data_IF_700850767182
#
_entry.id   IF_700850767182
#
_cell.length_a   1.000
_cell.length_b   1.000
_cell.length_c   1.000
_cell.angle_alpha   90.00
_cell.angle_beta   90.00
_cell.angle_gamma   90.00
#
_symmetry.space_group_name_H-M   'P 1'
#
loop_
_entity.id
_entity.type
_entity.pdbx_description
1 polymer ?
#
# COMPACT_ATOMS: atom_id res chain seq x y z
N UNK A 1 4.22 -54.26 16.55
CA UNK A 1 2.72 -53.86 16.68
C UNK A 1 3.12 -52.52 17.13
N UNK A 2 4.78 -52.44 17.94
CA UNK A 2 4.45 -51.00 19.55
C UNK A 2 5.03 -49.89 18.28
N UNK A 3 5.92 -49.82 16.79
CA UNK A 3 6.41 -49.14 16.03
C UNK A 3 5.34 -48.07 15.40
N UNK A 4 3.75 -49.04 15.01
CA UNK A 4 3.08 -48.67 14.05
C UNK A 4 2.07 -47.44 14.64
N UNK A 5 2.21 -47.56 15.81
CA UNK A 5 1.44 -46.28 16.72
C UNK A 5 1.91 -45.01 17.30
N UNK A 6 3.41 -45.30 16.94
CA UNK A 6 4.11 -43.84 16.77
C UNK A 6 4.62 -43.28 16.01
N UNK A 7 4.29 -43.97 14.60
CA UNK A 7 4.87 -43.45 13.26
C UNK A 7 3.38 -42.68 12.56
N UNK A 8 2.32 -43.07 12.79
CA UNK A 8 1.24 -42.91 12.97
C UNK A 8 1.15 -41.51 12.75
N UNK A 9 0.33 -41.14 13.90
CA UNK A 9 0.47 -40.17 14.24
C UNK A 9 1.45 -39.00 13.42
N UNK A 10 2.76 -38.95 13.97
CA UNK A 10 3.62 -38.17 13.05
C UNK A 10 3.79 -38.00 11.67
N UNK A 11 3.21 -39.03 10.68
CA UNK A 11 3.05 -39.17 9.83
C UNK A 11 1.70 -38.44 9.65
N UNK A 12 0.97 -37.96 10.34
CA UNK A 12 -0.12 -37.88 10.00
C UNK A 12 -0.08 -35.85 9.89
N UNK A 13 0.74 -36.00 10.90
CA UNK A 13 1.19 -34.36 11.09
C UNK A 13 1.98 -33.46 10.35
N UNK A 14 2.92 -34.29 9.47
CA UNK A 14 3.54 -34.41 8.47
C UNK A 14 2.75 -34.00 7.06
N UNK A 15 1.93 -34.95 6.91
CA UNK A 15 0.69 -34.79 6.05
C UNK A 15 -0.20 -33.94 5.97
N UNK A 16 -0.54 -33.22 7.10
CA UNK A 16 -1.39 -32.11 7.19
C UNK A 16 -0.45 -30.78 7.20
N UNK A 17 0.83 -30.74 7.38
CA UNK A 17 1.54 -29.66 6.88
C UNK A 17 2.28 -29.77 5.85
N UNK A 18 2.49 -30.46 5.24
CA UNK A 18 2.47 -30.79 3.68
C UNK A 18 1.39 -30.00 2.79
N UNK A 19 -0.08 -30.66 3.67
CA UNK A 19 -0.87 -30.04 2.41
C UNK A 19 -1.73 -28.68 2.76
N UNK A 20 -1.31 -28.33 4.41
CA UNK A 20 -1.26 -27.18 4.87
C UNK A 20 -0.97 -25.91 3.74
N UNK A 21 0.38 -26.25 3.57
CA UNK A 21 1.74 -24.89 2.60
C UNK A 21 1.07 -25.03 1.62
N UNK A 22 0.09 -26.04 0.65
CA UNK A 22 0.31 -25.79 -0.42
C UNK A 22 -1.08 -24.82 -0.96
N UNK A 23 -2.12 -24.90 0.55
CA UNK A 23 -3.43 -24.06 -0.03
C UNK A 23 -3.09 -22.47 0.81
N UNK A 24 -2.16 -22.68 1.58
CA UNK A 24 -1.61 -20.92 1.37
C UNK A 24 -1.36 -19.83 0.76
N UNK A 25 -0.28 -20.92 -0.21
CA UNK A 25 0.17 -20.66 -1.72
C UNK A 25 -1.00 -19.99 -2.73
N UNK A 26 -1.98 -20.17 -2.65
CA UNK A 26 -2.97 -20.38 -3.70
C UNK A 26 -3.72 -18.83 -3.55
N UNK A 27 -3.94 -17.96 -2.12
CA UNK A 27 -4.70 -16.89 -2.18
C UNK A 27 -3.75 -15.47 -2.31
N UNK A 28 -2.66 -15.44 -2.52
CA UNK A 28 -2.27 -14.12 -2.62
C UNK A 28 -2.49 -13.56 -4.27
N UNK A 29 -3.83 -13.83 -4.90
CA UNK A 29 -4.52 -13.23 -5.87
C UNK A 29 -4.76 -11.79 -5.44
N UNK A 30 -3.97 -10.84 -5.98
CA UNK A 30 -3.90 -9.60 -5.05
C UNK A 30 -5.17 -8.86 -5.53
N UNK A 31 -6.32 -8.41 -4.70
CA UNK A 31 -7.05 -7.14 -4.64
C UNK A 31 -6.62 -6.22 -5.84
N UNK A 32 -7.84 -6.57 -7.13
CA UNK A 32 -7.17 -5.33 -7.89
C UNK A 32 -7.99 -4.23 -7.71
N UNK A 33 -7.54 -3.17 -7.21
CA UNK A 33 -7.85 -1.64 -7.08
C UNK A 33 -8.32 -1.40 -7.96
N UNK A 34 -8.94 -1.65 -8.84
CA UNK A 34 -9.63 -1.02 -10.11
C UNK A 34 -11.26 -0.33 -9.66
N UNK A 35 -11.71 -0.96 -8.89
CA UNK A 35 -12.74 -0.64 -8.18
C UNK A 35 -13.24 0.59 -7.65
N UNK A 36 -11.92 0.91 -7.20
CA UNK A 36 -11.60 2.59 -6.34
C UNK A 36 -11.54 3.39 -7.31
N UNK A 37 -10.38 3.41 -8.77
CA UNK A 37 -10.39 4.11 -9.53
C UNK A 37 -11.14 4.62 -10.08
N UNK A 38 -12.26 3.93 -10.37
CA UNK A 38 -13.57 4.03 -11.59
C UNK A 38 -14.68 5.36 -10.06
N UNK A 39 -14.48 5.18 -9.14
CA UNK A 39 -14.74 6.05 -8.48
C UNK A 39 -14.71 7.80 -8.17
N UNK A 40 -13.31 7.74 -8.57
CA UNK A 40 -12.79 8.70 -8.44
C UNK A 40 -12.38 9.48 -9.73
N UNK A 41 -13.11 9.06 -10.96
CA UNK A 41 -12.73 9.27 -12.43
C UNK A 41 -13.70 9.90 -12.64
N UNK A 42 -15.05 9.62 -11.84
CA UNK A 42 -16.13 10.22 -12.31
C UNK A 42 -16.51 11.62 -12.54
N UNK A 43 -15.85 12.31 -11.28
CA UNK A 43 -15.34 13.58 -10.86
C UNK A 43 -14.49 14.72 -11.55
N UNK A 44 -13.43 13.78 -12.29
CA UNK A 44 -12.54 14.54 -12.45
C UNK A 44 -12.48 14.83 -14.16
N UNK A 45 -13.32 14.44 -14.54
CA UNK A 45 -13.30 14.47 -16.02
C UNK A 45 -14.30 15.41 -16.84
N UNK A 46 -14.67 16.44 -16.18
CA UNK A 46 -14.88 17.97 -16.45
C UNK A 46 -14.18 18.85 -16.82
N UNK A 47 -12.96 19.18 -16.39
CA UNK A 47 -12.23 20.10 -17.28
C UNK A 47 -10.68 19.13 -17.06
N UNK A 48 -10.65 18.83 -18.37
CA UNK A 48 -9.21 19.10 -19.18
C UNK A 48 -9.29 18.19 -20.49
N UNK A 49 -10.05 19.37 -21.60
CA UNK A 49 -9.94 18.46 -22.84
C UNK A 49 -8.29 19.56 -23.18
N UNK A 50 -7.22 18.65 -23.91
CA UNK A 50 -5.98 19.41 -24.04
C UNK A 50 -5.39 17.91 -24.84
N UNK A 51 -5.35 18.67 -26.10
CA UNK A 51 -5.04 18.18 -27.30
C UNK A 51 -3.77 17.44 -26.90
N UNK A 52 -3.80 15.89 -26.87
CA UNK A 52 -2.87 14.45 -27.48
C UNK A 52 -2.51 14.57 -28.72
N UNK A 53 -1.33 15.33 -29.31
CA UNK A 53 -0.32 15.29 -30.30
C UNK A 53 0.02 13.74 -30.18
N UNK A 54 -0.98 12.99 -30.91
CA UNK A 54 0.06 11.61 -31.61
C UNK A 54 1.46 11.53 -31.14
N UNK A 55 1.85 10.71 -30.48
CA UNK A 55 3.28 10.50 -30.53
C UNK A 55 3.02 8.69 -30.93
N UNK A 56 3.73 8.74 -31.93
CA UNK A 56 3.52 7.18 -32.15
C UNK A 56 4.56 6.22 -31.04
N UNK A 57 4.17 6.29 -29.98
CA UNK A 57 4.96 5.52 -28.58
C UNK A 57 5.29 4.01 -29.49
N UNK A 58 6.03 3.43 -29.56
CA UNK A 58 6.45 1.88 -29.72
C UNK A 58 5.80 1.07 -28.79
N UNK A 59 4.56 0.18 -29.18
CA UNK A 59 3.31 -0.24 -28.75
C UNK A 59 3.73 -1.43 -27.86
N UNK A 60 4.78 -1.29 -27.10
CA UNK A 60 5.06 -1.99 -25.99
C UNK A 60 4.59 -1.79 -24.37
N UNK A 61 3.63 -2.28 -24.34
CA UNK A 61 2.78 -1.81 -22.93
C UNK A 61 2.91 -2.17 -21.80
N UNK A 62 4.32 -2.98 -21.78
CA UNK A 62 5.03 -3.97 -20.84
C UNK A 62 5.88 -2.77 -20.43
N UNK A 63 6.60 -1.67 -20.79
CA UNK A 63 7.42 -0.58 -21.14
C UNK A 63 6.89 0.95 -21.28
N UNK A 64 5.39 1.24 -20.69
CA UNK A 64 4.76 2.08 -20.46
C UNK A 64 4.84 2.71 -18.76
N UNK A 65 5.07 3.76 -18.49
CA UNK A 65 4.66 4.05 -17.30
C UNK A 65 3.37 4.41 -17.07
N UNK A 66 3.23 3.88 -15.79
CA UNK A 66 1.85 4.03 -14.94
C UNK A 66 1.87 3.70 -13.76
N UNK A 67 0.31 4.32 -13.02
CA UNK A 67 0.63 3.93 -11.50
C UNK A 67 0.58 2.88 -11.02
N UNK A 68 1.26 2.18 -10.40
CA UNK A 68 1.46 0.84 -9.40
C UNK A 68 1.12 1.18 -7.96
N UNK A 69 0.40 0.66 -7.40
CA UNK A 69 -0.05 1.10 -6.15
C UNK A 69 0.51 -0.13 -5.21
N UNK A 70 0.71 0.01 -3.95
CA UNK A 70 0.75 -0.78 -2.76
C UNK A 70 0.14 -0.53 -1.05
N UNK A 71 -0.56 -1.35 -0.49
CA UNK A 71 -0.82 -1.22 0.51
C UNK A 71 -0.17 -1.39 1.82
N UNK A 72 0.13 -0.67 2.82
CA UNK A 72 0.98 -0.92 3.63
C UNK A 72 0.29 -1.91 4.57
N UNK A 73 1.03 -3.16 5.02
CA UNK A 73 0.02 -3.86 5.59
C UNK A 73 0.17 -3.78 7.40
N UNK A 74 -1.03 -2.50 7.57
CA UNK A 74 -0.77 -2.41 8.81
C UNK A 74 -2.02 -1.10 9.35
N UNK A 75 -2.67 -0.84 10.15
CA UNK A 75 -3.17 -0.27 10.57
C UNK A 75 -3.13 0.72 11.41
N UNK A 76 -2.88 2.25 11.44
CA UNK A 76 -2.16 3.31 11.90
C UNK A 76 -3.45 3.73 13.15
N UNK A 77 -3.17 3.76 13.80
CA UNK A 77 -4.28 4.16 15.44
C UNK A 77 -3.40 4.94 16.18
N UNK A 78 -4.65 5.82 16.40
CA UNK A 78 -3.88 6.90 17.42
C UNK A 78 -5.32 7.90 17.94
N UNK A 79 -4.76 8.79 18.87
CA UNK A 79 -5.62 10.00 19.64
C UNK A 79 -5.24 11.10 18.61
N UNK A 80 -6.32 12.15 18.10
CA UNK A 80 -6.47 13.20 17.52
C UNK A 80 -6.46 13.84 18.74
N UNK A 81 -4.74 14.92 17.88
CA UNK A 81 -4.40 16.20 19.34
C UNK A 81 -5.23 17.25 19.35
N UNK A 82 -6.66 17.39 18.81
CA UNK A 82 -7.54 18.43 19.23
C UNK A 82 -8.89 17.89 19.62
N UNK A 83 -9.60 17.03 19.35
CA UNK A 83 -10.59 16.77 20.37
C UNK A 83 -10.26 15.21 20.81
N UNK A 84 -9.18 14.66 20.98
CA UNK A 84 -8.52 13.30 21.82
C UNK A 84 -9.56 12.10 21.55
N UNK A 85 -10.48 12.01 20.15
CA UNK A 85 -11.50 10.83 19.85
C UNK A 85 -10.08 9.90 19.60
N UNK A 86 -10.48 8.83 19.90
CA UNK A 86 -9.67 7.72 18.63
C UNK A 86 -9.50 7.69 17.16
N UNK A 87 -8.49 7.93 16.43
CA UNK A 87 -8.78 7.11 15.22
C UNK A 87 -8.33 6.15 14.49
N UNK A 88 -8.45 5.61 13.50
CA UNK A 88 -7.57 4.54 12.67
C UNK A 88 -7.95 4.87 11.37
N UNK A 89 -6.77 4.20 10.32
CA UNK A 89 -6.39 4.45 8.83
C UNK A 89 -5.72 3.25 8.87
N UNK A 90 -5.65 2.90 6.96
CA UNK A 90 -5.00 2.35 6.79
C UNK A 90 -3.96 3.02 5.39
N UNK A 91 -2.72 2.89 5.27
CA UNK A 91 -2.44 3.81 3.99
C UNK A 91 -2.09 2.35 2.96
N UNK A 92 -2.03 3.42 1.28
CA UNK A 92 -1.49 2.63 0.43
C UNK A 92 -0.39 4.20 -0.18
N UNK A 93 0.21 3.75 -1.24
CA UNK A 93 1.38 4.41 -1.62
C UNK A 93 1.46 3.99 -3.18
N UNK A 94 1.61 5.29 -4.26
CA UNK A 94 1.91 4.88 -5.59
C UNK A 94 2.98 5.34 -5.94
N UNK A 95 3.41 4.66 -6.57
CA UNK A 95 4.56 5.15 -7.46
C UNK A 95 4.20 5.13 -9.00
N UNK A 96 4.74 5.59 -9.60
CA UNK A 96 4.90 6.28 -11.10
C UNK A 96 5.91 5.28 -12.25
N UNK A 97 5.88 3.87 -12.73
CA UNK A 97 6.67 4.05 -13.33
C UNK A 97 6.39 2.40 -14.48
N UNK A 98 7.44 2.20 -15.07
CA UNK A 98 7.36 0.68 -15.86
C UNK A 98 7.05 -0.49 -15.33
N UNK A 99 5.99 -1.55 -15.42
CA UNK A 99 5.63 -2.48 -14.68
C UNK A 99 7.10 -3.20 -13.54
N UNK A 100 8.09 -3.77 -14.69
CA UNK A 100 9.63 -3.92 -13.99
C UNK A 100 10.15 -3.20 -13.03
N UNK A 101 10.31 -1.69 -13.15
CA UNK A 101 10.73 -0.90 -12.56
C UNK A 101 10.04 -0.78 -10.87
N UNK A 102 8.37 -0.76 -11.49
CA UNK A 102 8.13 -0.99 -10.18
C UNK A 102 7.59 -2.21 -9.35
N UNK A 103 8.29 -3.30 -9.94
CA UNK A 103 8.17 -4.29 -8.94
C UNK A 103 9.53 -4.61 -8.22
N UNK A 104 10.49 -4.00 -8.81
CA UNK A 104 11.91 -3.89 -7.77
C UNK A 104 11.65 -3.03 -7.17
N UNK A 105 11.05 -1.58 -7.22
CA UNK A 105 10.31 -0.62 -5.68
C UNK A 105 9.81 -1.69 -4.98
N UNK A 106 8.62 -2.28 -5.36
CA UNK A 106 7.52 -2.83 -4.44
C UNK A 106 8.30 -3.65 -3.84
N UNK A 107 9.14 -4.05 -4.30
CA UNK A 107 10.11 -5.32 -3.55
C UNK A 107 10.93 -4.99 -2.86
N UNK A 108 11.69 -4.02 -2.72
CA UNK A 108 12.31 -2.69 -1.71
C UNK A 108 11.69 -2.47 -0.50
N UNK A 109 10.58 -2.00 -1.06
CA UNK A 109 9.53 -1.50 0.31
C UNK A 109 9.14 -2.63 0.99
N UNK A 110 8.77 -3.81 0.33
CA UNK A 110 8.35 -4.82 1.14
C UNK A 110 9.75 -5.32 2.27
N UNK A 111 10.20 -4.46 2.22
CA UNK A 111 12.19 -5.29 2.87
C UNK A 111 12.18 -4.74 3.93
N UNK A 112 11.87 -3.06 3.75
CA UNK A 112 11.83 -1.96 4.53
C UNK A 112 10.48 -1.65 4.94
N UNK A 113 9.44 -2.21 4.87
CA UNK A 113 8.37 -2.10 5.42
C UNK A 113 7.63 -1.86 6.72
N UNK A 114 9.10 -2.50 7.82
CA UNK A 114 8.83 -2.37 9.47
C UNK A 114 9.24 -1.03 9.51
N UNK A 115 10.04 -0.22 9.07
CA UNK A 115 10.69 0.77 8.72
C UNK A 115 9.55 2.11 8.72
N UNK A 116 9.23 1.57 7.17
CA UNK A 116 8.03 2.69 6.63
C UNK A 116 7.06 2.83 7.62
N UNK A 117 6.28 1.47 8.40
CA UNK A 117 5.24 1.81 9.38
C UNK A 117 5.64 2.71 10.57
N UNK A 118 7.10 2.42 11.27
CA UNK A 118 7.87 3.27 11.85
C UNK A 118 7.35 4.95 11.88
N UNK A 119 8.08 5.14 10.59
CA UNK A 119 7.97 6.50 10.22
C UNK A 119 6.77 7.01 10.07
N UNK A 120 5.96 6.48 9.07
CA UNK A 120 4.68 7.32 9.19
C UNK A 120 3.81 7.49 10.67
N UNK A 121 4.19 5.98 11.58
CA UNK A 121 3.55 6.37 12.88
C UNK A 121 3.89 7.30 13.60
N UNK A 122 5.40 7.96 13.17
CA UNK A 122 5.80 9.35 13.51
C UNK A 122 5.15 10.23 13.28
N UNK A 123 4.75 10.27 12.18
CA UNK A 123 4.28 11.23 10.93
C UNK A 123 2.87 11.68 11.85
N UNK A 124 1.82 10.78 12.09
CA UNK A 124 0.69 10.56 11.87
C UNK A 124 0.38 10.93 13.53
N UNK A 125 1.22 11.34 14.59
CA UNK A 125 1.25 11.64 15.98
C UNK A 125 0.28 12.80 16.62
N UNK A 126 0.84 13.71 15.64
CA UNK A 126 -0.01 15.12 16.09
C UNK A 126 -1.01 15.06 15.19
N UNK A 127 -1.85 14.06 14.16
CA UNK A 127 -2.99 14.35 13.49
C UNK A 127 -3.86 14.67 14.26
N UNK A 128 -4.88 15.72 13.21
CA UNK A 128 -6.21 16.81 13.89
C UNK A 128 -7.40 15.91 13.20
N UNK A 129 -8.72 16.15 14.40
CA UNK A 129 -9.79 16.04 13.04
C UNK A 129 -9.81 16.62 12.10
N UNK A 130 -9.84 17.84 12.00
CA UNK A 130 -10.04 18.68 10.69
C UNK A 130 -8.84 17.44 9.02
N UNK A 131 -7.71 17.23 9.67
CA UNK A 131 -6.60 16.65 8.76
C UNK A 131 -7.43 15.03 8.31
N UNK A 132 -8.37 14.37 9.13
CA UNK A 132 -8.82 13.35 8.88
C UNK A 132 -10.37 13.75 8.13
N UNK A 133 -11.35 14.63 8.63
CA UNK A 133 -12.47 14.77 8.13
C UNK A 133 -12.54 15.47 7.47
N UNK A 134 -11.85 16.57 6.29
CA UNK A 134 -12.05 17.22 5.72
C UNK A 134 -11.58 16.76 4.61
N UNK A 135 -11.54 17.41 3.08
CA UNK A 135 -11.07 16.64 2.21
C UNK A 135 -9.56 17.18 1.65
N UNK A 136 -9.34 18.52 2.13
CA UNK A 136 -8.19 19.64 2.08
C UNK A 136 -7.61 19.32 3.31
N UNK A 137 -7.56 18.76 4.61
CA UNK A 137 -7.18 18.32 5.61
C UNK A 137 -6.53 16.60 5.19
N UNK A 138 -7.39 16.12 4.49
CA UNK A 138 -6.72 14.56 3.85
C UNK A 138 -5.45 15.00 3.29
N UNK A 139 -5.41 15.63 1.93
CA UNK A 139 -4.27 15.99 1.61
C UNK A 139 -3.42 17.02 1.89
N UNK A 140 -3.22 17.11 3.05
CA UNK A 140 -2.16 17.82 3.73
C UNK A 140 -1.32 16.64 4.62
N UNK A 141 -2.46 15.53 5.19
CA UNK A 141 -1.64 14.87 6.03
C UNK A 141 -1.07 13.43 5.31
N UNK A 142 -1.72 13.55 4.08
CA UNK A 142 -1.41 12.33 3.22
C UNK A 142 0.19 13.04 2.08
N UNK A 143 0.22 14.31 2.13
CA UNK A 143 1.44 15.28 1.37
C UNK A 143 2.45 15.12 2.30
N UNK A 144 2.16 15.35 3.81
CA UNK A 144 3.42 14.70 4.78
C UNK A 144 3.78 13.48 5.02
N UNK A 145 2.84 12.60 4.89
CA UNK A 145 3.15 11.33 4.84
C UNK A 145 4.17 11.08 3.67
N UNK A 146 3.98 11.55 2.49
CA UNK A 146 4.27 11.09 1.36
C UNK A 146 5.86 12.05 1.20
N UNK A 147 5.71 13.08 2.23
CA UNK A 147 6.67 13.41 2.26
C UNK A 147 8.26 13.32 3.00
N UNK A 148 7.75 12.71 4.26
CA UNK A 148 8.29 11.71 5.32
C UNK A 148 8.85 10.82 4.28
N UNK A 149 8.00 9.88 3.70
CA UNK A 149 8.29 8.45 3.36
C UNK A 149 9.72 8.21 2.22
N UNK A 150 9.26 9.63 1.59
CA UNK A 150 10.51 9.92 0.07
C UNK A 150 11.77 10.52 1.03
N UNK A 151 11.87 11.10 2.12
CA UNK A 151 13.23 12.09 2.71
C UNK A 151 13.64 10.67 3.52
N UNK A 152 13.30 9.34 4.20
CA UNK A 152 13.88 8.26 4.70
C UNK A 152 14.11 7.26 3.68
N UNK A 153 13.09 7.35 2.29
CA UNK A 153 14.06 6.49 1.15
C UNK A 153 15.09 7.04 0.85
N UNK A 154 15.05 8.40 0.73
CA UNK A 154 16.53 9.15 0.05
C UNK A 154 17.46 8.67 0.91
N UNK A 155 17.46 8.70 3.11
CA UNK A 155 18.42 8.51 3.50
C UNK A 155 18.95 7.11 3.77
N UNK A 156 18.00 6.48 3.52
CA UNK A 156 18.30 4.76 2.81
C UNK A 156 19.17 4.54 1.27
N UNK A 157 19.24 5.24 1.05
CA UNK A 157 19.56 5.08 -0.52
C UNK A 157 19.11 4.67 -1.90
N UNK A 158 17.88 5.00 -1.36
CA UNK A 158 16.46 4.46 -2.43
C UNK A 158 16.37 5.77 -3.13
N UNK A 159 15.58 5.65 -4.60
CA UNK A 159 14.88 6.96 -5.28
C UNK A 159 13.92 6.84 -4.52
N UNK A 160 13.32 8.54 -4.13
CA UNK A 160 12.11 9.16 -3.67
C UNK A 160 10.89 8.62 -4.75
N UNK A 161 10.14 7.27 -4.87
CA UNK A 161 9.82 7.30 -5.97
C UNK A 161 7.91 7.07 -5.53
N UNK A 162 7.73 7.12 -4.34
CA UNK A 162 6.66 7.60 -4.53
C UNK A 162 5.74 8.44 -4.57
N UNK A 163 4.83 8.64 -5.61
CA UNK A 163 3.87 9.97 -6.28
C UNK A 163 2.70 10.15 -4.93
N UNK A 164 1.89 9.54 -4.76
CA UNK A 164 0.69 9.38 -4.00
C UNK A 164 0.63 8.38 -2.78
N UNK A 165 0.15 8.91 -1.84
CA UNK A 165 -0.22 9.03 -0.62
C UNK A 165 -1.45 8.82 -0.60
N UNK A 166 -2.39 7.70 -0.31
CA UNK A 166 -3.96 7.50 -0.03
C UNK A 166 -4.21 7.12 1.77
N UNK A 167 -5.16 7.33 2.36
CA UNK A 167 -5.49 7.15 3.09
C UNK A 167 -6.95 6.37 3.07
N UNK A 168 -7.01 5.19 3.69
CA UNK A 168 -7.92 4.38 3.38
C UNK A 168 -8.71 3.80 4.26
N UNK A 169 -9.83 3.38 4.55
CA UNK A 169 -10.51 2.58 5.72
C UNK A 169 -10.18 3.02 6.89
N UNK A 170 -10.35 4.64 6.74
CA UNK A 170 -10.40 5.44 7.95
C UNK A 170 -11.31 5.39 9.05
N UNK A 171 -11.28 5.75 10.52
CA UNK A 171 -12.54 5.21 11.39
C UNK A 171 -12.01 6.57 12.07
N UNK A 172 -13.08 7.24 12.86
CA UNK A 172 -12.82 7.82 14.37
C UNK A 172 -13.92 7.76 15.42
N UNK A 173 -13.62 7.27 16.58
CA UNK A 173 -14.28 6.67 17.87
C UNK A 173 -14.44 7.70 18.76
#
# INVERSE_FOLDING_TARGET
MFYLQIFLPAGLVLLLFSFGHTLVEADYSGVYFEELVEAENVQASSEAELDSEDVPGDGNPVLADKYNYLKIENVFQGRLNDTKELFSFEVAIATYQTNVTADFFIKAIYEIEAELVSEISTIVVDTTSNELLTPEGRKIITNRIMDGLNEYLVEKGFNPDIHYVYIINYNIV
#
